data_IF_478286544585
#
_entry.id   IF_478286544585
#
_cell.length_a   1.000
_cell.length_b   1.000
_cell.length_c   1.000
_cell.angle_alpha   90.00
_cell.angle_beta   90.00
_cell.angle_gamma   90.00
#
_symmetry.space_group_name_H-M   'P 1'
#
loop_
_entity.id
_entity.type
_entity.pdbx_description
1 polymer ?
#
# COMPACT_ATOMS: atom_id res chain seq x y z
N UNK A 1 -22.59 46.34 9.18
CA UNK A 1 -21.27 46.46 8.03
C UNK A 1 -20.07 45.63 8.96
N UNK A 2 -20.43 45.02 9.59
CA UNK A 2 -19.01 44.15 10.41
C UNK A 2 -18.96 42.29 10.20
N UNK A 3 -19.95 42.54 9.30
CA UNK A 3 -19.60 40.83 8.89
C UNK A 3 -18.77 40.70 7.95
N UNK A 4 -18.79 41.19 6.56
CA UNK A 4 -18.17 41.34 5.10
C UNK A 4 -16.70 41.22 5.53
N UNK A 5 -16.46 42.27 6.76
CA UNK A 5 -14.63 42.05 7.00
C UNK A 5 -14.05 40.73 7.99
N UNK A 6 -14.94 39.56 7.74
CA UNK A 6 -14.41 38.41 8.54
C UNK A 6 -14.57 37.36 7.14
N UNK A 7 -15.25 37.33 6.36
CA UNK A 7 -15.47 36.80 5.05
C UNK A 7 -14.28 36.47 4.12
N UNK A 8 -13.61 38.09 4.11
CA UNK A 8 -12.51 38.62 3.49
C UNK A 8 -11.25 38.06 3.67
N UNK A 9 -11.03 37.81 5.24
CA UNK A 9 -10.03 38.18 6.34
C UNK A 9 -9.86 36.06 6.02
N UNK A 10 -11.14 35.24 5.90
CA UNK A 10 -11.05 33.57 5.70
C UNK A 10 -10.90 33.46 4.29
N UNK A 11 -10.97 33.87 3.45
CA UNK A 11 -11.16 33.65 2.08
C UNK A 11 -9.37 33.79 1.99
N UNK A 12 -8.71 34.86 2.23
CA UNK A 12 -7.35 35.68 1.71
C UNK A 12 -6.11 34.55 2.19
N UNK A 13 -6.64 34.04 3.44
CA UNK A 13 -5.62 33.08 4.36
C UNK A 13 -5.56 31.42 3.73
N UNK A 14 -6.20 31.69 2.29
CA UNK A 14 -6.31 30.21 2.17
C UNK A 14 -5.85 30.06 0.89
N UNK A 15 -5.78 31.34 0.08
CA UNK A 15 -5.52 31.68 -1.19
C UNK A 15 -3.07 31.61 -1.42
N UNK A 16 -3.06 32.42 0.02
CA UNK A 16 -1.65 32.62 0.33
C UNK A 16 -0.30 31.83 1.09
N UNK A 17 -1.24 30.33 1.73
CA UNK A 17 -0.37 29.91 2.63
C UNK A 17 0.43 28.51 1.73
N UNK A 18 1.85 29.22 1.29
CA UNK A 18 2.63 28.82 0.33
C UNK A 18 3.30 27.76 1.27
N UNK A 19 3.30 26.74 0.58
CA UNK A 19 3.27 25.41 1.64
C UNK A 19 5.08 25.47 1.79
N UNK A 20 5.27 26.15 3.01
CA UNK A 20 6.83 26.61 2.90
C UNK A 20 7.54 25.14 3.42
N UNK A 21 8.53 24.68 2.30
CA UNK A 21 9.32 23.71 1.93
C UNK A 21 9.96 23.40 3.66
N UNK A 22 10.50 24.17 4.24
CA UNK A 22 11.06 24.50 5.50
C UNK A 22 10.12 23.96 6.62
N UNK A 23 8.96 24.21 6.72
CA UNK A 23 7.72 23.60 7.48
C UNK A 23 7.44 21.74 7.34
N UNK A 24 7.23 21.90 6.10
CA UNK A 24 7.51 20.37 5.62
C UNK A 24 8.83 19.62 5.97
N UNK A 25 9.91 19.92 6.04
CA UNK A 25 11.04 19.35 6.40
C UNK A 25 11.33 19.39 7.93
N UNK A 26 10.47 20.33 9.03
CA UNK A 26 10.68 20.45 10.38
C UNK A 26 9.85 19.10 10.90
N UNK A 27 8.04 18.84 9.53
CA UNK A 27 7.27 17.73 9.86
C UNK A 27 8.21 16.49 10.03
N UNK A 28 8.85 16.54 9.00
CA UNK A 28 9.26 14.75 8.57
C UNK A 28 10.61 14.58 9.35
N UNK A 29 10.70 16.02 10.27
CA UNK A 29 12.17 16.07 11.14
C UNK A 29 11.35 15.03 12.43
N UNK A 30 9.72 14.76 12.50
CA UNK A 30 9.08 14.09 13.74
C UNK A 30 8.83 12.81 13.18
N UNK A 31 8.93 12.35 11.95
CA UNK A 31 9.30 11.06 12.05
C UNK A 31 10.70 10.49 11.89
N UNK A 32 11.57 11.07 12.18
CA UNK A 32 12.89 10.58 12.54
C UNK A 32 13.29 9.97 13.34
N UNK A 33 12.29 9.26 14.89
CA UNK A 33 12.48 8.56 15.28
C UNK A 33 11.58 7.06 15.01
N UNK A 34 10.67 7.22 14.06
CA UNK A 34 10.27 6.05 13.21
C UNK A 34 10.84 5.41 12.36
N UNK A 35 11.49 5.87 11.71
CA UNK A 35 12.13 5.79 10.16
C UNK A 35 12.67 4.09 10.21
N UNK A 36 12.34 3.68 10.94
CA UNK A 36 12.48 2.00 10.96
C UNK A 36 11.29 1.84 10.84
N UNK A 37 10.36 1.58 11.57
CA UNK A 37 8.69 1.28 11.15
C UNK A 37 8.57 2.15 9.94
N UNK A 38 8.84 3.64 8.97
CA UNK A 38 8.30 3.67 7.98
C UNK A 38 8.83 2.96 6.98
N UNK A 39 10.22 2.72 7.19
CA UNK A 39 11.14 1.61 6.14
C UNK A 39 10.71 -0.16 5.81
N UNK A 40 9.79 -0.50 7.46
CA UNK A 40 9.49 -1.48 7.25
C UNK A 40 7.97 -1.77 6.47
N UNK A 41 7.37 -0.51 6.70
CA UNK A 41 5.34 -0.33 6.39
C UNK A 41 6.30 -0.37 4.61
N UNK A 42 7.33 0.28 4.34
CA UNK A 42 7.00 0.87 2.84
C UNK A 42 7.98 -0.86 2.11
N UNK A 43 9.15 -1.52 2.80
CA UNK A 43 9.16 -2.77 2.28
C UNK A 43 7.88 -3.83 2.54
N UNK A 44 7.56 -3.95 3.72
CA UNK A 44 6.00 -4.90 3.69
C UNK A 44 5.23 -4.25 2.38
N UNK A 45 4.83 -3.17 2.03
CA UNK A 45 4.05 -2.78 0.47
C UNK A 45 4.69 -2.99 -0.34
N UNK A 46 6.06 -3.22 -0.19
CA UNK A 46 6.49 -3.81 -1.81
C UNK A 46 6.29 -5.41 -2.16
N UNK A 47 6.49 -6.26 -1.05
CA UNK A 47 6.12 -7.13 -1.05
C UNK A 47 4.40 -7.38 -1.72
N UNK A 48 3.72 -6.77 -0.72
CA UNK A 48 2.31 -7.11 -1.03
C UNK A 48 1.91 -7.07 -2.33
N UNK A 49 2.90 -5.65 -2.92
CA UNK A 49 2.27 -5.22 -4.22
C UNK A 49 3.16 -6.40 -5.61
N UNK A 50 4.35 -6.97 -4.71
CA UNK A 50 4.59 -8.27 -5.48
C UNK A 50 3.54 -9.68 -6.04
N UNK A 51 3.29 -9.84 -4.51
CA UNK A 51 2.56 -10.76 -4.43
C UNK A 51 0.95 -11.13 -4.93
N UNK A 52 0.50 -9.07 -5.35
CA UNK A 52 -0.34 -9.06 -5.74
C UNK A 52 -0.16 -9.66 -7.56
N UNK A 53 0.84 -9.48 -7.78
CA UNK A 53 1.37 -9.74 -8.99
C UNK A 53 1.63 -11.16 -9.37
N UNK A 54 1.96 -11.76 -8.25
CA UNK A 54 1.87 -13.31 -8.68
C UNK A 54 0.70 -14.09 -8.74
N UNK A 55 -0.46 -13.67 -7.83
CA UNK A 55 -1.06 -14.33 -8.33
C UNK A 55 -2.08 -14.41 -9.40
N UNK A 56 -2.15 -13.38 -10.11
CA UNK A 56 -2.36 -13.40 -11.53
C UNK A 56 -2.15 -14.54 -12.71
N UNK A 57 -0.34 -14.25 -12.03
CA UNK A 57 0.86 -15.29 -13.01
C UNK A 57 0.38 -16.59 -12.55
N UNK A 58 -0.10 -16.87 -11.19
CA UNK A 58 -0.16 -18.21 -11.22
C UNK A 58 -1.41 -18.64 -11.65
N UNK A 59 -2.31 -18.02 -12.14
CA UNK A 59 -4.19 -17.84 -12.74
C UNK A 59 -3.67 -18.75 -13.91
N UNK A 60 -2.67 -17.63 -14.45
CA UNK A 60 -2.13 -17.67 -15.93
C UNK A 60 -1.56 -18.83 -16.18
N UNK A 61 -0.78 -19.90 -15.45
CA UNK A 61 0.13 -21.09 -15.60
C UNK A 61 -1.02 -22.10 -15.04
N UNK A 62 -2.14 -21.87 -14.41
CA UNK A 62 -3.15 -22.68 -14.34
C UNK A 62 -3.84 -22.99 -15.47
N UNK A 63 -4.19 -21.82 -16.49
CA UNK A 63 -4.91 -22.24 -17.35
C UNK A 63 -4.00 -22.17 -18.78
N UNK A 64 -2.95 -21.65 -19.04
CA UNK A 64 -2.27 -22.09 -20.12
C UNK A 64 -1.71 -23.46 -20.29
N UNK A 65 -1.10 -23.93 -18.88
CA UNK A 65 -0.31 -25.26 -18.78
C UNK A 65 -1.07 -26.55 -18.57
N UNK A 66 -2.37 -26.17 -17.33
CA UNK A 66 -3.07 -27.36 -17.39
C UNK A 66 -4.71 -27.66 -17.98
N UNK A 67 -5.31 -26.63 -17.70
CA UNK A 67 -6.85 -26.20 -18.22
C UNK A 67 -7.01 -26.53 -19.69
N UNK A 68 -6.50 -25.47 -20.62
CA UNK A 68 -6.15 -25.36 -21.82
C UNK A 68 -6.01 -26.44 -22.43
N UNK A 69 -4.75 -27.53 -21.77
CA UNK A 69 -4.58 -28.93 -22.95
C UNK A 69 -5.14 -30.40 -22.29
N UNK A 70 -5.83 -29.79 -21.16
CA UNK A 70 -6.49 -30.70 -20.09
C UNK A 70 -5.90 -31.66 -19.25
N UNK A 71 -4.89 -31.11 -18.73
CA UNK A 71 -3.69 -32.23 -18.41
C UNK A 71 -3.39 -31.48 -17.20
N UNK A 72 -3.74 -32.51 -16.12
CA UNK A 72 -4.20 -31.81 -14.87
C UNK A 72 -2.94 -32.47 -14.09
N UNK A 73 -1.68 -33.34 -14.54
CA UNK A 73 -0.82 -33.86 -14.03
C UNK A 73 0.36 -32.45 -13.36
N UNK A 74 -0.05 -32.55 -11.98
CA UNK A 74 0.94 -31.45 -11.06
C UNK A 74 -0.30 -30.24 -10.76
N UNK A 75 -1.11 -30.53 -11.39
CA UNK A 75 -2.45 -28.96 -11.35
C UNK A 75 -2.27 -28.59 -9.78
N UNK A 76 -2.36 -29.80 -8.85
CA UNK A 76 -2.48 -29.68 -7.85
C UNK A 76 -2.00 -28.95 -6.53
N UNK A 77 -0.40 -29.29 -7.30
CA UNK A 77 0.73 -28.34 -6.65
C UNK A 77 0.65 -27.08 -6.73
N UNK A 78 0.34 -26.94 -7.91
CA UNK A 78 -0.05 -25.13 -8.34
C UNK A 78 -1.63 -24.81 -7.39
N UNK A 79 -2.39 -25.58 -7.38
CA UNK A 79 -3.43 -24.87 -6.34
C UNK A 79 -2.79 -24.88 -5.23
N UNK A 80 -2.37 -25.88 -4.39
CA UNK A 80 -1.14 -25.63 -3.17
C UNK A 80 -0.03 -24.28 -3.06
N UNK A 81 0.05 -24.12 -3.82
CA UNK A 81 1.12 -22.82 -4.05
C UNK A 81 0.41 -21.47 -4.08
N UNK A 82 -0.81 -21.37 -4.68
CA UNK A 82 -1.44 -20.09 -5.08
C UNK A 82 -2.60 -20.23 -3.44
N UNK A 83 -3.06 -21.35 -3.04
CA UNK A 83 -3.65 -21.10 -1.87
C UNK A 83 -2.28 -20.14 -0.67
N UNK A 84 -1.15 -20.82 -0.89
CA UNK A 84 -0.09 -20.50 0.25
C UNK A 84 0.12 -19.35 -0.23
N UNK A 85 0.17 -18.16 -1.06
CA UNK A 85 0.74 -17.27 -1.65
C UNK A 85 -0.52 -16.30 -1.36
N UNK A 86 -1.87 -16.37 -1.63
CA UNK A 86 -3.20 -15.79 -1.05
C UNK A 86 -3.00 -15.85 0.64
N UNK A 87 -2.38 -17.13 1.39
CA UNK A 87 -2.30 -16.64 3.15
C UNK A 87 -1.17 -15.99 2.98
N UNK A 88 -0.03 -16.12 2.35
CA UNK A 88 1.32 -14.95 2.69
C UNK A 88 1.01 -13.80 2.51
N UNK A 89 0.18 -13.67 1.32
CA UNK A 89 -0.54 -12.08 1.16
C UNK A 89 -1.23 -11.01 2.51
N UNK A 90 -2.06 -12.17 2.71
CA UNK A 90 -3.12 -12.39 4.15
C UNK A 90 -2.50 -11.84 4.94
N UNK A 91 -1.29 -12.47 5.46
CA UNK A 91 -0.65 -12.16 6.73
C UNK A 91 0.05 -10.88 6.71
N UNK A 92 0.81 -11.03 5.48
CA UNK A 92 1.72 -9.52 5.61
C UNK A 92 0.87 -8.36 5.32
N UNK A 93 -0.42 -8.33 4.15
CA UNK A 93 -1.34 -7.46 4.83
C UNK A 93 -1.63 -6.96 6.10
N UNK A 94 -2.14 -8.39 6.56
CA UNK A 94 -3.07 -7.86 8.15
C UNK A 94 -1.42 -7.66 9.06
N UNK A 95 -0.65 -7.91 9.01
CA UNK A 95 1.06 -7.34 9.81
C UNK A 95 0.86 -6.06 9.31
N UNK A 96 1.20 -5.30 8.44
CA UNK A 96 1.24 -4.12 7.72
C UNK A 96 -0.05 -2.96 8.12
N UNK A 97 -1.51 -3.68 8.25
CA UNK A 97 -2.61 -2.67 9.24
C UNK A 97 -2.15 -2.81 10.28
N UNK A 98 -1.66 -3.49 11.07
CA UNK A 98 -1.19 -3.57 12.42
C UNK A 98 -0.17 -2.39 13.09
N UNK A 99 0.75 -2.37 12.01
CA UNK A 99 2.18 -1.83 12.22
C UNK A 99 1.99 -0.06 11.52
N UNK A 100 0.35 0.25 11.14
CA UNK A 100 0.12 1.22 10.14
C UNK A 100 -1.25 2.26 11.54
N UNK A 101 -1.59 1.11 12.04
CA UNK A 101 -2.52 1.80 12.84
C UNK A 101 -2.31 2.17 14.62
N UNK A 102 -0.72 1.59 14.92
CA UNK A 102 -0.24 2.10 15.84
C UNK A 102 0.65 3.22 16.05
#
# INVERSE_FOLDING_TARGET
MHKLLRENFYEKDIEEKQLDRRTVLKLLGYVKPYKFLLGLTVFLLLITAALEIVVPYLIKIAIDRHLTPQKLDGFIYLIILFGAVLAGEFLFRYIQQYLTEY
#
